data_IF_881998802064
#
_entry.id   IF_881998802064
#
_cell.length_a   1.000
_cell.length_b   1.000
_cell.length_c   1.000
_cell.angle_alpha   90.00
_cell.angle_beta   90.00
_cell.angle_gamma   90.00
#
_symmetry.space_group_name_H-M   'P 1'
#
loop_
_entity.id
_entity.type
_entity.pdbx_description
1 polymer ?
#
# COMPACT_ATOMS: atom_id res chain seq x y z
N UNK A 1 25.05 -11.86 -36.26
CA UNK A 1 25.82 -11.48 -35.02
C UNK A 1 25.96 -10.70 -34.90
N UNK A 2 24.85 -10.33 -33.22
CA UNK A 2 24.36 -9.15 -33.07
C UNK A 2 25.63 -8.01 -32.09
N UNK A 3 25.67 -6.80 -32.36
CA UNK A 3 26.27 -5.81 -31.78
C UNK A 3 25.40 -5.05 -30.54
N UNK A 4 24.31 -5.41 -30.12
CA UNK A 4 23.41 -4.28 -29.58
C UNK A 4 23.41 -4.55 -28.14
N UNK A 5 24.48 -5.19 -27.57
CA UNK A 5 24.61 -5.44 -26.04
C UNK A 5 25.89 -4.08 -25.26
N UNK A 6 26.10 -3.63 -26.12
CA UNK A 6 26.94 -2.18 -26.00
C UNK A 6 26.11 -0.96 -24.83
N UNK A 7 25.23 -0.49 -25.43
CA UNK A 7 24.90 0.48 -25.41
C UNK A 7 24.11 0.34 -24.10
N UNK A 8 23.40 -0.41 -23.54
CA UNK A 8 22.68 -0.80 -22.22
C UNK A 8 23.74 -0.52 -21.08
N UNK A 9 24.77 -1.30 -21.43
CA UNK A 9 25.32 -1.08 -19.92
C UNK A 9 25.85 0.28 -19.67
N UNK A 10 25.94 1.30 -20.38
CA UNK A 10 26.46 2.40 -20.45
C UNK A 10 25.24 3.97 -19.94
N UNK A 11 24.38 3.39 -20.23
CA UNK A 11 22.97 3.95 -19.15
C UNK A 11 22.53 3.26 -18.14
N UNK A 12 22.77 2.33 -17.87
CA UNK A 12 22.83 1.64 -16.45
C UNK A 12 23.86 2.20 -15.26
N UNK A 13 25.23 2.38 -15.89
CA UNK A 13 25.93 3.40 -15.24
C UNK A 13 25.88 4.95 -14.69
N UNK A 14 24.81 5.40 -15.42
CA UNK A 14 24.74 6.86 -15.74
C UNK A 14 23.42 7.35 -14.43
N UNK A 15 22.79 6.23 -13.81
CA UNK A 15 21.30 6.47 -13.10
C UNK A 15 22.32 6.85 -11.73
N UNK A 16 21.77 8.00 -11.01
CA UNK A 16 21.78 8.28 -9.85
C UNK A 16 22.41 7.20 -8.67
N UNK A 17 23.12 6.79 -8.23
CA UNK A 17 22.91 5.77 -7.50
C UNK A 17 22.57 6.32 -5.83
N UNK A 18 21.76 5.58 -5.74
CA UNK A 18 20.76 5.84 -4.49
C UNK A 18 21.84 7.08 -3.93
N UNK A 19 20.85 8.09 -2.83
CA UNK A 19 21.17 8.98 -1.70
C UNK A 19 21.02 7.59 -0.67
N UNK A 20 22.39 7.33 -0.27
CA UNK A 20 22.42 6.51 0.57
C UNK A 20 22.67 7.59 1.72
N UNK A 21 21.14 7.18 2.58
CA UNK A 21 20.84 7.86 4.34
C UNK A 21 21.41 6.78 5.29
N UNK A 22 22.51 6.59 5.10
CA UNK A 22 23.20 6.29 6.46
C UNK A 22 22.49 6.27 7.50
N UNK A 23 21.30 5.13 8.21
CA UNK A 23 20.51 5.44 9.20
C UNK A 23 19.88 3.87 9.64
N UNK A 24 19.96 3.13 8.95
CA UNK A 24 20.06 1.51 9.58
C UNK A 24 21.10 1.24 10.59
N UNK A 25 21.44 1.75 11.73
CA UNK A 25 21.64 1.53 13.23
C UNK A 25 20.84 1.58 13.95
N UNK A 26 19.53 1.64 14.16
CA UNK A 26 18.60 0.90 15.32
C UNK A 26 17.35 0.32 14.92
N UNK A 27 17.41 -0.60 14.47
CA UNK A 27 15.89 -1.30 14.53
C UNK A 27 15.00 -0.62 16.02
N UNK A 28 14.03 -0.33 15.22
CA UNK A 28 13.16 0.25 15.84
C UNK A 28 12.96 -0.65 17.14
N UNK A 29 12.91 -0.08 18.49
CA UNK A 29 12.45 -1.09 19.52
C UNK A 29 10.68 -1.44 19.59
N UNK A 30 9.46 -1.21 18.92
CA UNK A 30 8.34 -1.58 18.58
C UNK A 30 8.55 -2.32 17.92
N UNK A 31 9.17 -2.81 16.49
CA UNK A 31 9.76 -3.93 15.74
C UNK A 31 10.58 -5.16 16.31
N UNK A 32 11.12 -4.93 17.89
CA UNK A 32 11.23 -6.11 18.59
C UNK A 32 10.47 -6.72 19.24
N UNK A 33 9.95 -7.93 19.30
CA UNK A 33 9.23 -9.02 19.87
C UNK A 33 9.03 -8.08 21.41
N UNK A 34 7.74 -8.28 21.83
CA UNK A 34 7.35 -7.65 23.32
C UNK A 34 7.96 -8.07 24.25
N UNK A 35 8.29 -7.78 25.10
CA UNK A 35 8.94 -8.54 26.55
C UNK A 35 7.53 -9.13 27.29
N UNK A 36 7.25 -10.07 28.04
CA UNK A 36 5.88 -10.34 28.27
C UNK A 36 5.81 -9.53 29.61
N UNK A 37 5.32 -8.48 30.02
CA UNK A 37 4.99 -7.58 30.79
C UNK A 37 3.40 -7.92 31.54
N UNK A 38 2.84 -8.26 32.63
CA UNK A 38 1.85 -8.56 32.70
C UNK A 38 1.33 -7.07 32.58
N UNK A 39 -0.10 -6.96 32.12
CA UNK A 39 -0.57 -5.85 31.88
C UNK A 39 -2.25 -6.26 32.07
N UNK A 40 -2.73 -4.86 32.87
CA UNK A 40 -4.55 -4.94 33.49
C UNK A 40 -5.41 -5.02 32.49
N UNK A 41 -6.66 -5.44 32.40
CA UNK A 41 -7.87 -5.37 31.73
C UNK A 41 -8.49 -4.27 30.99
N UNK A 42 -7.84 -3.72 32.05
CA UNK A 42 -8.63 -1.94 31.61
C UNK A 42 -8.06 -0.79 30.37
N UNK A 43 -5.97 -1.69 30.33
CA UNK A 43 -4.98 -0.98 29.80
C UNK A 43 -5.33 -2.01 28.26
N UNK A 44 -5.94 -3.15 28.34
CA UNK A 44 -6.14 -3.74 27.14
C UNK A 44 -7.01 -3.33 26.45
N UNK A 45 -7.95 -2.67 26.78
CA UNK A 45 -8.85 -2.12 25.24
C UNK A 45 -8.55 -1.26 25.24
N UNK A 46 -7.59 0.02 25.99
CA UNK A 46 -7.33 1.40 25.50
C UNK A 46 -5.73 0.86 24.65
N UNK A 47 -5.34 -0.11 24.85
CA UNK A 47 -4.01 -0.34 24.20
C UNK A 47 -4.35 -1.23 22.88
N UNK A 48 -5.19 -1.76 22.63
CA UNK A 48 -5.23 -2.06 21.44
C UNK A 48 -5.61 -1.87 20.04
N UNK A 49 -7.07 -0.86 20.61
CA UNK A 49 -6.73 0.06 19.83
C UNK A 49 -5.55 1.12 19.24
N UNK A 50 -4.82 1.09 20.31
CA UNK A 50 -3.47 2.68 20.26
C UNK A 50 -2.27 1.24 19.60
N UNK A 51 -2.28 0.11 19.37
CA UNK A 51 -1.44 -0.72 18.92
C UNK A 51 -1.25 -0.40 17.25
N UNK A 52 -2.83 -1.07 16.82
CA UNK A 52 -3.01 -1.00 15.43
C UNK A 52 -2.97 0.24 14.51
N UNK A 53 -3.48 1.23 15.14
CA UNK A 53 -3.03 2.76 15.00
C UNK A 53 -2.05 3.25 14.76
N UNK A 54 -1.00 2.83 15.64
CA UNK A 54 0.25 3.17 15.58
C UNK A 54 1.29 2.81 14.94
N UNK A 55 0.83 1.27 14.44
CA UNK A 55 1.58 0.58 13.49
C UNK A 55 1.19 1.11 12.43
N UNK A 56 -0.28 1.31 11.83
CA UNK A 56 -0.77 2.23 10.43
C UNK A 56 0.35 3.99 10.17
N UNK A 57 -0.43 4.81 11.49
CA UNK A 57 0.51 5.68 11.85
C UNK A 57 2.37 5.78 11.11
N UNK A 58 2.82 4.51 11.81
CA UNK A 58 4.32 4.79 11.39
C UNK A 58 4.73 4.37 9.71
N UNK A 59 3.65 3.41 9.18
CA UNK A 59 3.60 3.15 7.74
C UNK A 59 3.34 4.28 7.27
N UNK A 60 2.55 5.33 7.58
CA UNK A 60 2.20 6.42 6.47
C UNK A 60 3.29 7.44 6.87
N UNK A 61 3.71 7.38 7.71
CA UNK A 61 5.40 8.27 8.06
C UNK A 61 6.44 7.69 7.19
N UNK A 62 6.36 6.42 7.57
CA UNK A 62 7.62 5.87 6.57
C UNK A 62 7.44 6.01 4.96
N UNK A 63 6.18 5.69 4.45
CA UNK A 63 5.96 5.85 3.23
C UNK A 63 5.87 7.19 2.69
N UNK A 64 5.78 8.09 3.49
CA UNK A 64 5.14 9.77 3.05
C UNK A 64 4.05 9.80 2.55
N UNK A 65 3.17 8.80 2.97
CA UNK A 65 1.58 8.93 2.71
C UNK A 65 1.16 10.54 3.72
N UNK A 66 0.03 10.96 2.91
CA UNK A 66 -0.38 12.19 3.47
C UNK A 66 -1.63 11.37 4.61
N UNK A 67 -1.65 12.27 5.51
CA UNK A 67 -3.15 10.85 6.34
C UNK A 67 -4.04 11.72 6.35
N UNK A 68 -4.68 12.52 5.23
CA UNK A 68 -5.79 12.65 4.58
C UNK A 68 -5.91 11.53 3.87
N UNK A 69 -4.99 10.49 3.31
CA UNK A 69 -5.46 8.93 2.60
C UNK A 69 -6.38 8.47 3.95
N UNK A 70 -6.19 8.08 4.98
CA UNK A 70 -6.81 7.46 5.68
C UNK A 70 -8.27 7.97 5.92
N UNK A 71 -8.96 9.36 5.33
CA UNK A 71 -10.51 9.65 4.97
C UNK A 71 -11.02 8.72 3.91
N UNK A 72 -10.19 8.08 2.76
CA UNK A 72 -10.45 7.19 1.55
C UNK A 72 -11.59 6.21 2.00
N UNK A 73 -12.79 6.40 1.33
CA UNK A 73 -13.90 4.87 0.84
C UNK A 73 -13.20 4.00 1.22
N UNK A 74 -11.76 3.65 0.59
CA UNK A 74 -11.19 2.20 0.51
C UNK A 74 -10.11 1.96 1.93
N UNK A 75 -10.33 2.82 2.89
CA UNK A 75 -9.52 2.99 4.27
C UNK A 75 -10.22 1.46 5.25
N UNK A 76 -11.35 1.89 5.84
CA UNK A 76 -12.33 1.10 6.85
C UNK A 76 -11.87 -0.44 5.98
N UNK A 77 -12.67 -0.67 4.76
CA UNK A 77 -12.49 -1.77 3.94
C UNK A 77 -11.15 -2.30 3.84
N UNK A 78 -10.01 -1.44 4.03
CA UNK A 78 -8.12 -1.90 4.51
C UNK A 78 -8.31 -2.63 5.79
N UNK A 79 -8.72 -1.84 6.61
CA UNK A 79 -8.04 -2.43 8.36
C UNK A 79 -9.05 -2.90 8.76
N UNK A 80 -10.76 -3.54 8.18
CA UNK A 80 -11.39 -4.40 8.75
C UNK A 80 -11.05 -6.06 8.57
N UNK A 81 -10.32 -6.15 7.22
CA UNK A 81 -9.76 -7.72 7.32
C UNK A 81 -8.89 -7.91 7.70
N UNK A 82 -8.05 -6.78 8.18
CA UNK A 82 -6.60 -6.91 8.93
C UNK A 82 -7.07 -7.25 10.39
N UNK A 83 -7.66 -6.64 11.00
CA UNK A 83 -8.21 -6.75 12.17
C UNK A 83 -9.20 -8.29 12.21
N UNK A 84 -9.32 -8.44 11.22
CA UNK A 84 -10.04 -10.08 11.33
C UNK A 84 -8.95 -11.40 11.22
N UNK A 85 -8.10 -11.12 10.44
CA UNK A 85 -6.90 -12.36 9.96
C UNK A 85 -6.49 -12.46 11.31
N UNK A 86 -5.81 -13.91 11.31
CA UNK A 86 -5.67 -14.58 12.74
C UNK A 86 -4.07 -14.17 12.46
N UNK A 87 -3.18 -14.79 13.31
CA UNK A 87 -2.19 -15.10 13.11
C UNK A 87 -1.37 -16.17 11.83
N UNK A 88 -0.55 -15.85 10.99
CA UNK A 88 -0.18 -16.72 10.05
C UNK A 88 -0.85 -16.18 8.57
N UNK A 89 -2.05 -15.31 8.67
CA UNK A 89 -2.09 -15.06 7.39
C UNK A 89 -0.90 -14.07 6.67
N UNK A 90 -0.65 -14.93 5.29
CA UNK A 90 0.18 -13.89 4.62
C UNK A 90 0.19 -12.85 4.03
N UNK A 91 0.98 -11.50 4.17
CA UNK A 91 0.22 -10.57 3.40
C UNK A 91 1.06 -10.79 2.53
N UNK A 92 -0.13 -9.93 1.37
CA UNK A 92 0.66 -10.14 -0.02
C UNK A 92 2.09 -9.11 -0.24
N UNK A 93 3.23 -9.69 -0.95
CA UNK A 93 4.05 -9.08 -1.30
C UNK A 93 4.21 -7.88 -2.46
N UNK A 94 5.19 -7.52 -2.63
CA UNK A 94 5.27 -6.45 -3.79
C UNK A 94 5.17 -7.00 -4.94
N UNK A 95 5.14 -7.75 -5.35
CA UNK A 95 5.04 -8.05 -6.90
C UNK A 95 3.12 -9.05 -6.97
N UNK A 96 2.80 -9.24 -5.89
CA UNK A 96 1.40 -9.46 -5.49
C UNK A 96 0.24 -8.08 -6.12
N UNK A 97 1.17 -7.12 -5.36
CA UNK A 97 -0.09 -6.00 -5.33
C UNK A 97 0.07 -5.04 -6.48
N UNK A 98 1.42 -5.59 -7.12
CA UNK A 98 1.21 -4.53 -8.79
C UNK A 98 0.76 -5.27 -9.54
N UNK A 99 1.10 -7.21 -9.71
CA UNK A 99 0.16 -7.77 -10.74
C UNK A 99 -1.23 -7.93 -10.09
N UNK A 100 -1.38 -9.57 -10.26
CA UNK A 100 -2.36 -10.23 -10.16
C UNK A 100 -3.42 -9.11 -9.24
N UNK A 101 -3.12 -8.61 -8.00
CA UNK A 101 -4.02 -7.44 -7.15
C UNK A 101 -4.62 -6.61 -8.22
N UNK A 102 -3.49 -5.73 -8.71
CA UNK A 102 -3.64 -4.56 -9.63
C UNK A 102 -4.60 -5.03 -10.72
N UNK A 103 -4.43 -6.16 -11.49
CA UNK A 103 -4.91 -6.49 -12.73
C UNK A 103 -6.46 -6.69 -12.05
N UNK A 104 -6.55 -7.21 -11.07
CA UNK A 104 -8.26 -7.74 -10.86
C UNK A 104 -8.42 -6.43 -10.27
N UNK A 105 -7.68 -5.27 -9.52
CA UNK A 105 -8.91 -3.52 -9.09
C UNK A 105 -9.17 -3.28 -10.81
N UNK A 106 -7.95 -3.59 -11.64
CA UNK A 106 -8.39 -2.85 -13.08
C UNK A 106 -9.11 -3.31 -13.72
N UNK A 107 -9.75 -4.21 -13.72
CA UNK A 107 -10.71 -5.53 -14.37
C UNK A 107 -12.41 -4.92 -13.83
N UNK A 108 -12.23 -4.65 -12.67
CA UNK A 108 -13.42 -3.98 -11.93
C UNK A 108 -13.61 -2.78 -12.28
N UNK A 109 -12.86 -1.77 -12.59
CA UNK A 109 -12.75 -0.36 -12.78
C UNK A 109 -13.44 -0.52 -14.17
N UNK A 110 -12.84 -0.80 -15.06
CA UNK A 110 -13.10 -1.38 -16.15
C UNK A 110 -14.53 -1.76 -16.61
N UNK A 111 -14.91 -3.13 -16.16
CA UNK A 111 -16.86 -2.92 -15.60
C UNK A 111 -17.19 -2.45 -15.67
N UNK A 112 -17.41 -1.49 -14.16
CA UNK A 112 -17.72 -0.43 -13.83
C UNK A 112 -17.95 0.55 -15.13
N UNK A 113 -16.84 1.16 -15.89
CA UNK A 113 -16.89 1.93 -17.20
C UNK A 113 -17.98 1.52 -17.98
N UNK A 114 -18.09 -0.11 -18.16
CA UNK A 114 -18.53 -0.67 -18.93
C UNK A 114 -20.42 -0.72 -18.60
N UNK A 115 -20.59 -0.86 -17.23
CA UNK A 115 -22.05 -0.52 -16.82
C UNK A 115 -21.78 0.64 -17.43
N UNK A 116 -21.52 1.77 -16.92
CA UNK A 116 -21.78 2.76 -17.16
C UNK A 116 -22.30 3.34 -18.21
N UNK A 117 -21.37 2.99 -19.62
CA UNK A 117 -21.64 3.10 -20.95
C UNK A 117 -22.88 3.02 -21.49
N UNK A 118 -23.15 1.40 -20.48
CA UNK A 118 -25.10 1.20 -21.07
C UNK A 118 -25.92 2.39 -21.01
N UNK A 119 -25.53 3.17 -20.09
CA UNK A 119 -26.79 4.30 -19.82
C UNK A 119 -26.43 5.13 -20.75
N UNK A 120 -25.10 5.94 -21.18
CA UNK A 120 -24.67 7.08 -21.70
C UNK A 120 -26.02 7.59 -23.51
N UNK A 121 -26.88 6.11 -23.61
CA UNK A 121 -27.43 6.54 -24.76
C UNK A 121 -29.26 7.25 -23.99
N UNK A 122 -29.32 6.90 -23.18
CA UNK A 122 -30.48 7.90 -22.64
C UNK A 122 -30.21 9.00 -21.72
N UNK A 123 -28.82 9.17 -21.12
CA UNK A 123 -28.66 10.18 -20.42
C UNK A 123 -27.91 11.43 -21.60
N UNK A 124 -27.17 11.06 -22.50
CA UNK A 124 -26.15 12.04 -23.10
C UNK A 124 -25.23 12.39 -22.43
N UNK A 125 -24.44 11.69 -22.07
CA UNK A 125 -23.43 11.83 -21.28
C UNK A 125 -22.19 12.37 -22.12
N UNK A 126 -21.45 13.40 -22.00
CA UNK A 126 -20.23 13.62 -23.02
C UNK A 126 -19.17 13.50 -21.36
N UNK A 127 -17.78 12.58 -21.98
CA UNK A 127 -16.79 12.52 -21.36
C UNK A 127 -15.91 13.49 -21.97
N UNK A 128 -15.26 14.18 -20.87
CA UNK A 128 -14.27 15.08 -20.85
C UNK A 128 -12.65 15.29 -20.40
N UNK A 129 -11.63 15.13 -21.51
CA UNK A 129 -10.47 14.31 -20.93
C UNK A 129 -9.64 15.93 -20.50
N UNK A 130 -9.25 16.24 -19.22
CA UNK A 130 -8.42 17.17 -18.97
C UNK A 130 -7.33 16.78 -19.35
N UNK A 131 -6.42 17.30 -20.48
CA UNK A 131 -5.17 17.10 -21.04
C UNK A 131 -4.32 17.78 -20.26
#
# INVERSE_FOLDING_TARGET
MYQEESDVEKIVSNLPRSVSVAGYGRIDPFLSKPKSEQITLKGMVKGTRNTLGRYIGKWFYDKGIPFDAANSPYFPPLVNPIQRAGPGVKLPTAYELSGPILDEEVEEVRKWIEEYKQSWPRTGITLTSDG
#
